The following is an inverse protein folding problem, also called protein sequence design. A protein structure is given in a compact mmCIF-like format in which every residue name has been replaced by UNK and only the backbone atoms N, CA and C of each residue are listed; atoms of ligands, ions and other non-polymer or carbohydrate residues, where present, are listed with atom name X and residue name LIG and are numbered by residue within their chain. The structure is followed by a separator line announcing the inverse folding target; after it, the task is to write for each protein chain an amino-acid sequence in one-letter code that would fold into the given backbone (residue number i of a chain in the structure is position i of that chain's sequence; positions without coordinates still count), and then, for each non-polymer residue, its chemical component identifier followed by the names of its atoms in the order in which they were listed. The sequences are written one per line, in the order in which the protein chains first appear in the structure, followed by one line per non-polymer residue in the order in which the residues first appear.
data_IF_159191780639
#
_entry.id   IF_159191780639
#
_cell.length_a   1.000
_cell.length_b   1.000
_cell.length_c   1.000
_cell.angle_alpha   90.00
_cell.angle_beta   90.00
_cell.angle_gamma   90.00
#
_symmetry.space_group_name_H-M   'P 1'
#
loop_
_entity.id
_entity.type
_entity.pdbx_description
1 polymer ?
#
# COMPACT_ATOMS: atom_id res chain seq x y z
N UNK A 1 52.54 -62.24 8.49
CA UNK A 1 51.04 -61.66 8.86
C UNK A 1 51.12 -60.37 8.66
N UNK A 2 50.33 -59.27 8.05
CA UNK A 2 48.81 -59.58 7.26
C UNK A 2 48.51 -58.85 7.43
N UNK A 3 48.42 -57.54 6.35
CA UNK A 3 47.58 -56.59 5.54
C UNK A 3 46.41 -56.43 6.33
N UNK A 4 45.88 -55.23 6.58
CA UNK A 4 45.06 -53.98 5.89
C UNK A 4 44.98 -52.77 6.56
N UNK A 5 44.90 -51.48 6.21
CA UNK A 5 44.53 -50.41 5.40
C UNK A 5 43.07 -50.63 5.79
N UNK A 6 42.64 -49.10 6.59
CA UNK A 6 41.77 -48.56 6.10
C UNK A 6 41.36 -47.26 6.32
N UNK A 7 41.85 -46.96 5.46
CA UNK A 7 41.14 -45.58 5.08
C UNK A 7 39.90 -44.87 6.19
N UNK A 8 39.99 -44.07 6.66
CA UNK A 8 38.54 -43.53 6.85
C UNK A 8 38.26 -42.21 6.50
N UNK A 9 37.56 -42.08 5.44
CA UNK A 9 36.90 -41.07 4.66
C UNK A 9 36.21 -40.48 5.56
N UNK A 10 36.57 -39.61 6.07
CA UNK A 10 35.22 -38.72 7.32
C UNK A 10 34.84 -37.72 5.76
N UNK A 11 33.92 -38.34 5.35
CA UNK A 11 33.12 -37.53 4.71
C UNK A 11 31.97 -36.50 5.15
N UNK A 12 32.44 -35.19 4.53
CA UNK A 12 31.74 -33.80 5.16
C UNK A 12 30.08 -33.90 4.76
N UNK A 13 29.61 -34.44 6.03
CA UNK A 13 28.26 -34.12 5.63
C UNK A 13 28.16 -32.40 6.03
N UNK A 14 28.19 -32.12 4.84
CA UNK A 14 26.78 -31.01 4.44
C UNK A 14 25.39 -30.88 5.20
N UNK A 15 25.93 -30.91 6.64
CA UNK A 15 23.95 -30.71 7.06
C UNK A 15 23.26 -29.35 6.25
N UNK A 16 23.44 -29.19 4.70
CA UNK A 16 21.94 -28.51 4.07
C UNK A 16 20.94 -28.63 5.09
N UNK A 17 21.26 -27.64 6.28
CA UNK A 17 20.06 -26.52 6.62
C UNK A 17 19.06 -26.06 5.22
N UNK A 18 18.36 -26.83 5.11
CA UNK A 18 17.53 -26.33 3.62
C UNK A 18 16.65 -25.36 5.21
N UNK A 19 17.04 -24.29 4.87
CA UNK A 19 16.07 -23.33 5.59
C UNK A 19 14.87 -23.05 4.91
N UNK A 20 13.80 -23.36 5.27
CA UNK A 20 12.50 -22.72 4.71
C UNK A 20 12.51 -21.42 4.09
N UNK A 21 12.38 -21.86 2.41
CA UNK A 21 11.72 -20.90 1.41
C UNK A 21 11.82 -19.77 1.90
N UNK A 22 13.20 -19.09 1.93
CA UNK A 22 13.72 -17.70 2.05
C UNK A 22 13.45 -16.65 0.62
N UNK A 23 12.23 -16.22 0.63
CA UNK A 23 12.94 -15.79 -0.59
C UNK A 23 13.99 -14.78 -0.50
N UNK A 24 14.19 -14.25 -2.34
CA UNK A 24 15.43 -13.75 -2.42
C UNK A 24 15.40 -11.97 -1.75
N UNK A 25 16.53 -11.50 -1.12
CA UNK A 25 16.86 -10.55 -0.54
C UNK A 25 17.62 -9.39 -1.12
N UNK A 26 17.62 -8.22 -0.92
CA UNK A 26 18.63 -7.61 -0.98
C UNK A 26 19.09 -6.56 0.37
N UNK A 27 20.25 -6.91 0.46
CA UNK A 27 20.79 -6.10 1.82
C UNK A 27 20.98 -4.78 1.76
N UNK A 28 21.15 -4.29 1.07
CA UNK A 28 21.09 -2.58 0.73
C UNK A 28 20.40 -1.90 -0.42
N UNK A 29 18.95 -2.12 -0.29
CA UNK A 29 18.00 -1.15 -1.16
C UNK A 29 18.81 0.51 -1.63
N UNK A 30 18.72 0.91 -0.41
CA UNK A 30 19.08 2.39 -0.40
C UNK A 30 20.08 3.11 -1.27
N UNK A 31 21.10 1.79 -1.54
CA UNK A 31 22.60 2.06 -2.38
C UNK A 31 21.99 2.70 -4.02
N UNK A 32 20.66 2.36 -4.24
CA UNK A 32 19.82 2.58 -5.73
C UNK A 32 19.30 4.15 -5.66
N UNK A 33 19.25 4.44 -4.28
CA UNK A 33 18.18 5.87 -4.40
C UNK A 33 18.72 6.46 -4.93
N UNK A 34 17.61 7.10 -6.26
CA UNK A 34 17.38 8.31 -6.77
C UNK A 34 18.45 7.95 -8.67
N UNK A 35 18.94 6.58 -8.82
CA UNK A 35 19.44 5.86 -9.90
C UNK A 35 18.37 4.93 -10.95
N UNK A 36 18.13 5.04 -12.02
CA UNK A 36 17.85 4.54 -12.73
C UNK A 36 18.26 2.98 -13.15
N UNK A 37 17.99 2.29 -12.57
CA UNK A 37 18.41 0.78 -12.74
C UNK A 37 17.94 -0.22 -14.16
N UNK A 38 18.89 -0.53 -15.00
CA UNK A 38 18.42 -1.30 -16.06
C UNK A 38 19.22 -2.81 -16.51
N UNK A 39 18.45 -3.54 -16.76
CA UNK A 39 18.64 -4.91 -17.07
C UNK A 39 20.46 -4.69 -17.64
N UNK A 40 21.08 -6.16 -17.53
CA UNK A 40 22.83 -5.85 -17.65
C UNK A 40 22.88 -5.76 -18.91
N UNK A 41 22.04 -5.96 -19.91
CA UNK A 41 22.01 -5.41 -21.37
C UNK A 41 22.16 -3.74 -22.10
N UNK A 42 21.37 -3.11 -20.39
CA UNK A 42 21.07 -1.75 -20.85
C UNK A 42 19.34 -1.68 -21.51
N UNK A 43 18.88 -2.73 -21.94
CA UNK A 43 17.48 -2.78 -23.25
C UNK A 43 16.05 -2.46 -21.93
N UNK A 44 16.14 -3.14 -21.20
CA UNK A 44 15.20 -2.81 -19.73
C UNK A 44 15.98 -1.52 -18.77
N UNK A 45 15.46 -0.25 -19.23
CA UNK A 45 15.87 0.82 -18.26
C UNK A 45 14.73 1.21 -17.22
N UNK A 46 14.40 1.61 -16.17
CA UNK A 46 13.20 2.20 -15.18
C UNK A 46 12.33 1.32 -15.26
N UNK A 47 12.60 -0.23 -15.58
CA UNK A 47 11.57 -1.14 -15.60
C UNK A 47 11.64 -2.03 -13.49
N UNK A 48 10.46 -2.18 -13.02
CA UNK A 48 10.55 -2.69 -11.67
C UNK A 48 11.63 -4.14 -11.39
N UNK A 49 11.24 -4.67 -12.32
CA UNK A 49 11.97 -5.91 -12.23
C UNK A 49 13.29 -5.63 -12.60
N UNK A 50 14.00 -4.33 -13.18
CA UNK A 50 15.57 -4.89 -13.20
C UNK A 50 16.21 -4.36 -12.25
N UNK A 51 15.21 -3.23 -11.75
CA UNK A 51 15.69 -2.70 -10.36
C UNK A 51 15.98 -4.08 -9.25
N UNK A 52 14.72 -4.83 -9.08
CA UNK A 52 14.63 -6.44 -7.98
C UNK A 52 15.68 -7.25 -8.69
N UNK A 53 15.82 -7.49 -9.49
CA UNK A 53 16.88 -8.76 -10.09
C UNK A 53 18.55 -7.68 -9.24
N UNK A 54 18.66 -6.81 -10.01
CA UNK A 54 19.95 -6.05 -9.44
C UNK A 54 20.37 -5.90 -8.00
N UNK A 55 19.81 -5.49 -7.70
CA UNK A 55 19.44 -5.73 -5.94
C UNK A 55 19.67 -7.41 -5.06
N UNK A 56 18.87 -8.03 -6.00
CA UNK A 56 18.99 -9.08 -5.53
C UNK A 56 19.90 -10.38 -5.85
N UNK A 57 20.85 -10.09 -7.46
CA UNK A 57 20.83 -11.11 -8.40
C UNK A 57 20.10 -12.19 -8.40
N UNK A 58 18.89 -11.89 -8.73
CA UNK A 58 18.20 -12.65 -8.83
C UNK A 58 18.11 -12.80 -10.53
N UNK A 59 19.07 -14.05 -11.60
CA UNK A 59 18.85 -14.39 -12.96
C UNK A 59 17.65 -14.82 -13.79
N UNK A 60 16.91 -15.38 -12.77
CA UNK A 60 16.01 -16.21 -13.55
C UNK A 60 14.46 -15.16 -14.47
N UNK A 61 14.13 -15.90 -15.33
CA UNK A 61 13.30 -14.94 -16.03
C UNK A 61 11.98 -14.72 -14.93
N UNK A 62 11.41 -13.94 -15.04
CA UNK A 62 9.84 -13.85 -14.10
C UNK A 62 8.74 -14.55 -14.53
N UNK A 63 8.62 -15.77 -15.70
CA UNK A 63 7.73 -16.90 -15.95
C UNK A 63 8.26 -17.94 -14.83
N UNK A 64 8.95 -17.81 -14.39
CA UNK A 64 9.79 -18.75 -13.55
C UNK A 64 9.74 -18.29 -11.81
N UNK A 65 8.69 -17.36 -11.71
CA UNK A 65 8.59 -16.80 -10.61
C UNK A 65 7.48 -17.89 -9.73
N UNK A 66 7.07 -17.79 -8.86
CA UNK A 66 6.16 -18.30 -8.10
C UNK A 66 5.90 -17.56 -7.05
N UNK A 67 4.33 -17.71 -7.09
CA UNK A 67 3.55 -16.89 -5.66
C UNK A 67 4.13 -17.37 -4.15
N UNK A 68 4.83 -17.06 -3.65
CA UNK A 68 4.77 -16.77 -1.92
C UNK A 68 3.94 -16.91 -1.10
N UNK A 69 4.28 -16.03 0.39
CA UNK A 69 3.27 -15.81 1.21
C UNK A 69 2.40 -14.55 0.53
N UNK A 70 1.23 -14.39 0.87
CA UNK A 70 0.84 -12.77 0.86
C UNK A 70 1.69 -12.13 1.77
N UNK A 71 1.93 -10.77 1.12
CA UNK A 71 2.80 -10.08 2.17
C UNK A 71 2.21 -9.21 2.74
N UNK A 72 0.81 -9.10 3.07
CA UNK A 72 0.21 -8.01 3.78
C UNK A 72 -0.22 -8.96 5.24
N UNK A 73 -0.45 -8.50 6.47
CA UNK A 73 0.06 -9.79 7.63
C UNK A 73 1.39 -10.28 7.75
N UNK A 74 1.70 -10.75 6.76
CA UNK A 74 2.95 -11.59 6.82
C UNK A 74 4.38 -11.30 7.57
N UNK A 75 4.75 -12.22 8.31
CA UNK A 75 5.93 -11.56 9.00
C UNK A 75 7.32 -11.93 7.96
N UNK A 76 7.96 -11.09 7.48
CA UNK A 76 8.39 -10.93 5.69
C UNK A 76 9.87 -10.00 6.69
N UNK A 77 10.99 -10.75 6.16
CA UNK A 77 12.46 -10.00 6.50
C UNK A 77 12.27 -8.46 5.44
N UNK A 78 12.49 -7.65 6.67
CA UNK A 78 13.20 -6.36 5.24
C UNK A 78 14.21 -7.22 4.14
N UNK A 79 14.16 -5.64 3.20
CA UNK A 79 15.49 -6.51 2.28
C UNK A 79 14.66 -7.73 0.83
N UNK A 80 13.17 -8.42 1.52
CA UNK A 80 12.61 -9.77 1.07
C UNK A 80 12.12 -9.14 -0.74
N UNK A 81 12.31 -9.83 -1.62
CA UNK A 81 11.71 -9.24 -2.95
C UNK A 81 10.32 -9.52 -3.21
N UNK A 82 9.28 -8.78 -3.34
CA UNK A 82 8.34 -8.91 -3.46
C UNK A 82 7.51 -8.81 -4.68
N UNK A 83 6.51 -9.70 -5.63
CA UNK A 83 5.76 -9.01 -6.71
C UNK A 83 4.68 -9.53 -6.85
N UNK A 84 3.41 -9.26 -7.40
CA UNK A 84 2.54 -8.92 -7.88
C UNK A 84 2.03 -10.42 -8.60
N UNK A 85 0.82 -11.17 -8.09
CA UNK A 85 0.64 -12.69 -8.81
C UNK A 85 -0.33 -12.54 -8.62
N UNK A 86 -1.26 -12.12 -9.78
CA UNK A 86 -2.96 -12.23 -10.37
C UNK A 86 -2.37 -14.27 -10.35
N UNK A 87 -4.02 -14.92 -9.70
CA UNK A 87 -3.93 -16.23 -10.09
C UNK A 87 -2.70 -17.42 -9.93
N UNK A 88 -1.85 -16.54 -9.39
CA UNK A 88 -0.21 -17.38 -9.35
C UNK A 88 0.92 -17.04 -10.36
N UNK A 89 0.75 -15.96 -11.13
CA UNK A 89 1.75 -16.15 -12.31
C UNK A 89 1.80 -14.48 -11.94
N UNK A 90 3.60 -14.05 -12.07
CA UNK A 90 3.56 -12.93 -11.97
C UNK A 90 3.31 -12.07 -12.81
N UNK A 91 2.66 -10.84 -12.86
CA UNK A 91 2.26 -10.24 -13.68
C UNK A 91 2.10 -8.55 -13.00
N UNK A 92 2.78 -7.38 -13.43
CA UNK A 92 2.74 -6.01 -13.74
C UNK A 92 4.10 -5.26 -12.77
N UNK A 93 3.89 -5.79 -11.27
CA UNK A 93 5.15 -4.83 -10.54
C UNK A 93 5.67 -6.33 -9.06
N UNK A 94 7.02 -5.57 -8.97
CA UNK A 94 8.06 -6.34 -8.44
C UNK A 94 8.45 -5.06 -7.65
N UNK A 95 9.14 -5.54 -5.92
CA UNK A 95 9.92 -4.51 -5.39
C UNK A 95 10.37 -5.33 -4.33
N UNK A 96 11.33 -4.60 -3.40
CA UNK A 96 11.73 -4.73 -2.38
C UNK A 96 10.99 -3.93 -1.13
N UNK A 97 10.53 -5.43 -0.27
CA UNK A 97 10.14 -5.24 0.77
C UNK A 97 11.35 -4.54 1.95
N UNK A 98 10.14 -3.60 2.87
CA UNK A 98 10.96 -2.65 4.18
C UNK A 98 10.59 -2.90 5.08
N UNK A 99 9.09 -3.19 5.10
CA UNK A 99 8.33 -2.99 6.27
C UNK A 99 6.94 -2.54 6.20
N UNK A 100 5.83 -2.84 6.86
CA UNK A 100 4.45 -3.10 6.59
C UNK A 100 3.87 -2.03 7.94
N UNK A 101 3.08 -1.13 7.82
CA UNK A 101 2.13 -0.44 9.17
C UNK A 101 0.77 -0.89 8.44
N UNK A 102 0.48 0.45 9.34
CA UNK A 102 -1.58 0.59 8.68
C UNK A 102 -2.08 0.72 7.81
N UNK A 103 -0.58 1.73 7.08
CA UNK A 103 -1.00 2.72 6.02
C UNK A 103 -0.29 1.44 4.95
N UNK A 104 0.36 0.95 4.51
CA UNK A 104 0.76 -0.02 3.71
C UNK A 104 1.70 -1.11 3.69
N UNK A 105 2.48 -1.14 2.58
CA UNK A 105 3.73 -1.75 2.48
C UNK A 105 4.78 -0.92 2.24
N UNK A 106 5.99 -1.09 2.73
CA UNK A 106 6.79 -0.46 2.88
C UNK A 106 7.82 -0.83 1.56
N UNK A 107 8.33 -0.17 0.82
CA UNK A 107 9.20 -0.49 -0.49
C UNK A 107 10.31 0.37 -0.85
N UNK A 108 11.34 -0.16 -1.16
CA UNK A 108 11.80 0.48 -2.61
C UNK A 108 11.30 -0.26 -3.78
N UNK A 109 10.98 0.65 -4.70
CA UNK A 109 11.35 0.56 -6.22
C UNK A 109 11.30 1.15 -7.17
N UNK A 110 11.36 1.19 -8.71
CA UNK A 110 11.15 2.32 -9.62
C UNK A 110 10.34 1.11 -10.66
N UNK A 111 10.02 2.83 -11.73
CA UNK A 111 9.21 2.66 -12.80
C UNK A 111 9.87 3.46 -13.91
N UNK A 112 9.26 2.97 -15.28
CA UNK A 112 9.50 4.27 -16.10
C UNK A 112 9.30 5.81 -15.72
N UNK A 113 10.08 6.46 -15.76
CA UNK A 113 10.11 7.90 -15.47
C UNK A 113 10.77 7.89 -14.03
N UNK A 114 10.79 7.00 -12.86
CA UNK A 114 10.65 7.38 -11.72
C UNK A 114 11.64 6.29 -10.97
N UNK A 115 12.84 7.30 -10.72
CA UNK A 115 14.10 6.27 -10.00
C UNK A 115 14.13 5.83 -9.31
N UNK A 116 15.01 4.96 -8.85
CA UNK A 116 14.80 4.44 -7.18
C UNK A 116 14.52 4.88 -6.43
N UNK A 117 13.16 4.71 -5.52
CA UNK A 117 13.01 5.86 -4.36
C UNK A 117 11.72 4.82 -3.28
N UNK A 118 11.98 5.13 -2.16
CA UNK A 118 11.23 4.30 -1.16
C UNK A 118 9.63 5.36 -1.42
N UNK A 119 8.74 4.08 -1.32
CA UNK A 119 7.53 4.58 -1.35
C UNK A 119 6.02 3.77 -0.74
N UNK A 120 5.47 3.87 -0.10
CA UNK A 120 4.16 2.96 0.42
C UNK A 120 3.38 2.70 -0.57
N UNK A 121 3.40 0.82 -0.83
CA UNK A 121 2.32 0.06 -1.69
C UNK A 121 0.88 0.17 -0.78
N UNK A 122 -0.09 1.19 -0.40
CA UNK A 122 -1.42 1.33 0.18
C UNK A 122 -2.07 -0.13 0.15
N UNK A 123 -1.97 -0.63 1.22
CA UNK A 123 -2.95 -2.09 1.01
C UNK A 123 -4.47 -1.92 1.66
N UNK A 124 -5.16 -1.83 0.39
CA UNK A 124 -6.71 -2.14 0.74
C UNK A 124 -7.00 -3.09 2.33
N UNK A 125 -7.10 -2.48 3.12
CA UNK A 125 -7.79 -3.83 3.84
C UNK A 125 -9.02 -3.78 3.72
N UNK A 126 -9.96 -4.88 3.57
CA UNK A 126 -11.67 -4.78 3.42
C UNK A 126 -11.53 -4.06 4.97
N UNK A 127 -12.28 -3.06 4.73
CA UNK A 127 -13.30 -2.47 5.95
C UNK A 127 -14.32 -3.38 6.61
N UNK A 128 -14.21 -4.51 7.65
CA UNK A 128 -15.44 -5.32 7.92
C UNK A 128 -16.91 -4.67 7.94
N UNK A 129 -17.15 -3.41 8.10
CA UNK A 129 -18.28 -2.62 8.66
C UNK A 129 -18.52 -1.23 7.94
N UNK A 130 -17.58 -0.79 7.10
CA UNK A 130 -17.57 0.30 5.77
C UNK A 130 -16.89 0.74 4.68
N UNK A 131 -17.34 1.94 3.87
CA UNK A 131 -17.15 2.15 2.24
C UNK A 131 -15.72 1.84 2.46
N UNK A 132 -14.98 1.95 1.28
CA UNK A 132 -13.48 2.30 1.19
C UNK A 132 -13.45 2.25 -0.44
N UNK A 133 -12.31 3.16 -1.03
CA UNK A 133 -12.06 3.60 -2.49
C UNK A 133 -10.36 2.96 -2.65
N UNK A 134 -10.22 2.05 -3.33
CA UNK A 134 -8.75 1.74 -3.87
C UNK A 134 -7.93 3.01 -4.01
N UNK A 135 -8.45 4.14 -5.28
CA UNK A 135 -7.56 4.59 -5.58
C UNK A 135 -8.25 6.12 -5.38
N UNK A 136 -7.77 6.73 -4.27
CA UNK A 136 -8.79 8.32 -4.29
C UNK A 136 -7.94 9.52 -4.89
N UNK A 137 -6.67 8.88 -5.20
CA UNK A 137 -5.46 9.85 -6.24
C UNK A 137 -5.68 9.99 -7.42
N UNK A 138 -6.12 8.80 -8.14
CA UNK A 138 -6.93 8.94 -9.06
C UNK A 138 -7.88 9.78 -9.80
N UNK A 139 -8.55 10.61 -8.72
CA UNK A 139 -9.65 11.48 -8.63
C UNK A 139 -8.80 13.34 -8.98
N UNK A 140 -7.58 13.41 -8.41
CA UNK A 140 -7.03 14.24 -8.39
C UNK A 140 -7.10 15.56 -9.47
N UNK A 141 -7.80 16.41 -8.86
CA UNK A 141 -7.65 17.97 -9.78
C UNK A 141 -8.88 18.11 -10.51
N UNK A 142 -10.25 16.73 -10.17
CA UNK A 142 -11.24 16.49 -10.46
C UNK A 142 -12.14 17.14 -10.22
N UNK A 143 -13.70 17.52 -10.55
CA UNK A 143 -14.65 17.97 -9.62
C UNK A 143 -15.82 16.85 -9.84
N UNK A 144 -16.07 16.26 -9.03
CA UNK A 144 -16.65 15.10 -9.02
C UNK A 144 -18.34 15.47 -8.80
N UNK A 145 -18.76 14.86 -9.54
CA UNK A 145 -20.47 14.37 -9.07
C UNK A 145 -21.33 13.54 -8.84
N UNK A 146 -22.27 13.78 -7.74
CA UNK A 146 -23.27 12.44 -8.00
C UNK A 146 -23.30 11.69 -9.05
N UNK A 147 -24.07 10.63 -9.41
CA UNK A 147 -24.34 9.87 -9.96
C UNK A 147 -25.61 10.47 -10.66
N UNK A 148 -26.50 11.38 -10.19
CA UNK A 148 -27.44 11.97 -10.78
C UNK A 148 -26.98 13.58 -11.48
N UNK A 149 -25.63 14.08 -11.21
CA UNK A 149 -25.05 15.14 -11.30
C UNK A 149 -26.09 16.39 -10.87
N UNK A 150 -26.75 16.29 -9.06
CA UNK A 150 -26.71 17.49 -8.77
C UNK A 150 -26.52 18.13 -8.00
N UNK A 151 -25.28 17.22 -6.89
CA UNK A 151 -24.67 17.30 -6.20
C UNK A 151 -22.99 17.38 -6.85
N UNK A 152 -23.03 17.96 -7.91
CA UNK A 152 -21.23 18.41 -8.26
C UNK A 152 -20.34 19.45 -7.13
N UNK A 153 -19.31 18.67 -7.18
CA UNK A 153 -18.27 19.52 -6.35
C UNK A 153 -18.96 19.15 -4.50
N UNK A 154 -19.45 18.55 -4.13
CA UNK A 154 -20.02 18.22 -2.80
C UNK A 154 -18.79 16.70 -2.78
N UNK A 155 -18.33 17.13 -1.27
CA UNK A 155 -17.44 16.09 -0.25
C UNK A 155 -18.28 15.04 -0.39
N UNK A 156 -18.96 15.11 0.07
CA UNK A 156 -20.21 13.27 -0.11
C UNK A 156 -20.07 12.75 -1.89
N UNK A 157 -20.03 13.36 -2.91
CA UNK A 157 -20.14 13.19 -4.18
C UNK A 157 -19.19 12.58 -4.59
N UNK A 158 -17.88 13.02 -4.28
CA UNK A 158 -16.55 12.01 -4.17
C UNK A 158 -16.63 10.95 -3.28
N UNK A 159 -16.64 10.94 -2.15
CA UNK A 159 -16.85 9.76 -0.85
C UNK A 159 -16.96 8.67 -1.66
N UNK A 160 -19.19 9.22 -2.16
CA UNK A 160 -19.80 7.73 -3.01
C UNK A 160 -19.30 7.40 -4.10
N UNK A 161 -18.80 8.39 -5.11
CA UNK A 161 -18.23 7.40 -6.50
C UNK A 161 -17.34 6.79 -5.94
N UNK A 162 -16.54 7.30 -4.91
CA UNK A 162 -14.73 7.27 -5.52
C UNK A 162 -15.14 5.29 -4.64
N UNK A 163 -16.01 5.18 -3.66
CA UNK A 163 -16.41 3.66 -3.09
C UNK A 163 -17.36 3.25 -3.41
N UNK A 164 -18.24 3.80 -4.49
CA UNK A 164 -19.38 3.13 -5.30
C UNK A 164 -20.84 3.37 -4.04
N UNK A 165 -20.85 3.69 -2.85
CA UNK A 165 -21.79 3.99 -1.89
C UNK A 165 -23.42 4.16 -2.53
N UNK A 166 -23.77 3.99 -2.49
CA UNK A 166 -25.32 4.27 -2.74
C UNK A 166 -26.42 4.43 -1.88
N UNK A 167 -25.70 4.17 -0.78
CA UNK A 167 -26.66 5.21 0.17
C UNK A 167 -27.11 6.48 0.82
N UNK A 168 -28.26 6.72 1.43
CA UNK A 168 -28.11 7.82 1.09
C UNK A 168 -27.49 8.67 3.02
N UNK A 169 -27.13 9.97 2.98
CA UNK A 169 -26.20 10.24 4.10
C UNK A 169 -26.41 9.74 5.20
N UNK A 170 -28.34 9.73 5.81
CA UNK A 170 -28.85 9.37 6.59
C UNK A 170 -29.35 8.12 7.33
N UNK A 171 -28.52 7.60 6.38
CA UNK A 171 -27.94 5.79 6.51
C UNK A 171 -26.73 5.54 6.75
N UNK A 172 -26.06 6.47 6.74
CA UNK A 172 -24.52 6.69 7.58
C UNK A 172 -24.59 6.45 8.73
N UNK A 173 -23.94 5.69 9.82
CA UNK A 173 -23.49 5.01 11.09
C UNK A 173 -22.42 5.86 11.39
N UNK A 174 -22.38 6.06 12.20
CA UNK A 174 -20.78 6.58 13.32
C UNK A 174 -20.33 5.26 13.50
N UNK A 175 -18.92 5.39 12.76
CA UNK A 175 -18.56 3.77 13.36
C UNK A 175 -17.02 4.07 14.33
N UNK A 176 -15.87 3.27 14.06
CA UNK A 176 -14.98 3.70 14.89
C UNK A 176 -14.61 4.78 15.10
N UNK A 177 -13.67 5.77 15.86
CA UNK A 177 -13.23 7.12 15.89
C UNK A 177 -12.18 6.99 15.23
N UNK A 178 -11.72 8.01 14.23
CA UNK A 178 -10.80 7.77 13.40
C UNK A 178 -8.83 7.75 14.38
N UNK A 179 -8.58 9.00 15.05
CA UNK A 179 -8.17 9.46 16.10
C UNK A 179 -7.60 8.40 16.77
N UNK A 180 -6.14 7.80 16.43
CA UNK A 180 -5.60 6.16 17.06
C UNK A 180 -6.27 5.20 16.83
N UNK A 181 -7.13 4.94 15.62
CA UNK A 181 -7.53 3.68 15.38
C UNK A 181 -6.89 3.42 14.30
N UNK A 182 -6.58 1.88 14.29
CA UNK A 182 -5.86 1.25 13.28
C UNK A 182 -7.24 1.25 11.95
N UNK A 183 -7.01 2.57 11.37
CA UNK A 183 -8.08 2.26 9.88
C UNK A 183 -7.40 2.75 8.82
N UNK A 184 -7.79 1.61 7.55
CA UNK A 184 -7.48 1.35 6.77
C UNK A 184 -7.64 2.40 5.55
N UNK A 185 -6.32 2.44 4.87
CA UNK A 185 -6.50 3.38 3.44
C UNK A 185 -7.71 2.56 3.00
N UNK A 186 -8.01 4.26 2.40
CA UNK A 186 -9.13 4.16 1.33
C UNK A 186 -10.43 4.63 2.50
N UNK A 187 -10.23 4.51 3.48
CA UNK A 187 -11.60 3.97 4.19
C UNK A 187 -12.62 5.48 3.98
N UNK A 188 -13.80 5.28 3.72
CA UNK A 188 -14.81 7.12 3.97
C UNK A 188 -14.89 6.95 5.17
N UNK A 189 -14.59 8.26 5.47
CA UNK A 189 -14.89 8.70 7.15
C UNK A 189 -15.64 10.08 7.18
N UNK A 190 -16.48 10.41 7.82
CA UNK A 190 -17.01 11.67 8.31
C UNK A 190 -17.34 12.21 9.36
N UNK A 191 -17.72 13.25 9.76
CA UNK A 191 -18.35 13.81 10.94
C UNK A 191 -20.05 13.41 11.71
N UNK A 192 -19.76 13.24 12.55
CA UNK A 192 -21.15 12.45 13.09
C UNK A 192 -21.55 13.09 14.42
N UNK A 193 -22.21 14.44 14.43
CA UNK A 193 -22.27 15.43 15.89
C UNK A 193 -23.73 14.49 16.19
N UNK A 194 -23.41 13.85 17.25
CA UNK A 194 -25.06 13.21 17.78
C UNK A 194 -25.21 11.98 17.12
N UNK A 195 -24.16 11.11 16.22
CA UNK A 195 -24.13 9.88 15.76
C UNK A 195 -24.94 9.94 14.41
N UNK A 196 -25.48 11.65 13.55
CA UNK A 196 -25.45 11.55 12.49
C UNK A 196 -24.66 12.69 11.56
N UNK A 197 -24.52 11.90 10.37
CA UNK A 197 -23.90 12.62 9.43
C UNK A 197 -24.19 13.79 9.37
N UNK A 198 -22.89 14.97 9.82
CA UNK A 198 -23.39 16.81 9.66
C UNK A 198 -21.59 16.99 9.45
N UNK A 199 -21.75 18.27 8.08
CA UNK A 199 -20.15 18.70 8.24
C UNK A 199 -19.77 17.70 6.79
N UNK A 200 -18.76 17.03 7.16
CA UNK A 200 -17.86 16.62 6.07
C UNK A 200 -17.64 15.22 5.79
N UNK A 201 -17.56 14.67 4.58
CA UNK A 201 -17.11 13.54 4.53
C UNK A 201 -15.83 12.95 3.37
N UNK A 202 -14.70 12.74 3.80
CA UNK A 202 -13.51 12.30 2.84
C UNK A 202 -13.03 10.72 2.87
N UNK A 203 -11.66 10.30 2.19
CA UNK A 203 -11.05 9.46 2.05
C UNK A 203 -9.75 9.16 2.55
N UNK A 204 -10.17 8.82 3.86
CA UNK A 204 -8.88 8.53 4.16
C UNK A 204 -7.74 7.59 3.83
N UNK A 205 -6.69 8.69 3.84
CA UNK A 205 -5.26 7.52 3.27
C UNK A 205 -4.02 7.75 4.54
N UNK A 206 -4.05 8.22 5.47
CA UNK A 206 -3.55 8.08 6.57
C UNK A 206 -3.80 8.94 7.99
N UNK A 207 -2.94 9.00 8.80
CA UNK A 207 -2.64 9.86 10.37
C UNK A 207 -1.44 9.77 10.62
N UNK A 208 -1.29 10.82 11.22
CA UNK A 208 0.16 11.15 11.89
C UNK A 208 -0.09 12.19 12.87
N UNK A 209 0.82 12.73 13.99
CA UNK A 209 0.59 13.31 14.79
C UNK A 209 0.38 15.08 14.89
N UNK A 210 0.31 15.70 13.00
CA UNK A 210 -0.26 16.46 12.99
C UNK A 210 -2.04 16.18 12.49
N UNK A 211 -2.44 15.65 12.14
CA UNK A 211 -3.75 15.18 11.58
C UNK A 211 -3.81 14.15 11.09
N UNK A 212 -4.99 13.68 10.23
CA UNK A 212 -5.70 12.95 9.21
C UNK A 212 -5.29 13.15 7.62
N UNK A 213 -4.27 12.51 6.98
CA UNK A 213 -4.49 12.86 5.81
C UNK A 213 -5.56 11.84 5.17
N UNK A 214 -6.26 13.02 3.85
CA UNK A 214 -7.54 12.69 3.46
C UNK A 214 -7.43 12.88 2.27
N UNK A 215 -8.35 12.24 0.85
CA UNK A 215 -8.54 13.24 -0.13
C UNK A 215 -9.78 13.45 0.35
N UNK A 216 -10.42 14.73 -0.21
CA UNK A 216 -11.41 15.21 -0.12
C UNK A 216 -11.78 16.32 -1.41
N UNK A 217 -13.01 16.78 -1.62
CA UNK A 217 -13.54 17.99 -2.27
C UNK A 217 -14.68 18.25 -1.70
N UNK A 218 -14.42 19.99 -1.79
CA UNK A 218 -16.02 20.67 -2.17
C UNK A 218 -16.24 21.65 -2.52
N UNK A 219 -17.34 22.35 -2.46
CA UNK A 219 -18.33 23.76 -3.42
C UNK A 219 -16.69 24.85 -3.36
N UNK A 220 -16.12 24.98 -4.60
CA UNK A 220 -15.27 25.71 -5.05
C UNK A 220 -13.85 24.70 -4.93
N UNK A 221 -13.94 23.69 -4.35
CA UNK A 221 -12.29 22.73 -4.28
C UNK A 221 -12.42 21.60 -5.14
N UNK A 222 -11.42 21.36 -5.93
CA UNK A 222 -11.48 19.92 -7.00
C UNK A 222 -11.03 19.03 -5.81
N UNK A 223 -11.15 17.57 -6.22
CA UNK A 223 -10.66 16.80 -5.79
C UNK A 223 -9.06 16.57 -5.32
N UNK A 224 -8.10 17.10 -4.19
CA UNK A 224 -6.90 17.03 -3.70
C UNK A 224 -6.56 16.42 -2.12
N UNK A 225 -5.27 16.41 -2.40
CA UNK A 225 -5.08 15.75 -0.93
C UNK A 225 -4.91 17.10 -0.12
N UNK A 226 -5.20 16.79 1.25
CA UNK A 226 -4.90 17.94 2.40
C UNK A 226 -4.23 16.78 3.92
N UNK A 227 -4.35 17.97 4.95
CA UNK A 227 -4.44 17.03 5.92
C UNK A 227 -5.44 18.03 6.55
N UNK A 228 -6.27 17.23 7.47
CA UNK A 228 -7.09 17.61 8.49
C UNK A 228 -6.59 17.65 9.63
N UNK A 229 -6.12 18.87 10.06
CA UNK A 229 -5.34 19.21 11.85
C UNK A 229 -6.36 19.07 12.93
N UNK A 230 -5.86 17.90 13.81
CA UNK A 230 -6.00 17.72 15.39
C UNK A 230 -6.72 19.10 15.87
N UNK A 231 -7.62 19.33 16.88
CA UNK A 231 -8.31 19.99 16.85
C UNK A 231 -8.26 21.82 16.02
N UNK A 232 -8.56 21.19 14.78
CA UNK A 232 -9.02 22.06 14.06
C UNK A 232 -9.96 23.04 14.35
N UNK A 233 -10.22 23.96 13.76
CA UNK A 233 -11.72 25.15 13.37
C UNK A 233 -12.30 24.74 12.91
N UNK A 234 -13.91 24.10 13.44
CA UNK A 234 -15.04 23.81 13.03
C UNK A 234 -14.92 22.42 13.09
N UNK A 235 -16.40 21.82 12.78
CA UNK A 235 -16.48 20.17 12.63
C UNK A 235 -15.89 19.74 11.57
N UNK A 236 -16.08 20.37 10.24
CA UNK A 236 -15.64 20.11 9.05
C UNK A 236 -13.53 19.83 8.85
N UNK A 237 -12.64 20.57 9.96
CA UNK A 237 -11.96 21.12 9.39
C UNK A 237 -11.31 19.71 10.65
N UNK A 238 -11.88 20.05 11.94
CA UNK A 238 -11.07 19.05 13.30
C UNK A 238 -10.96 17.64 13.41
N UNK A 239 -9.90 17.05 12.99
CA UNK A 239 -10.01 15.95 12.78
C UNK A 239 -10.30 14.69 14.24
N UNK A 240 -10.34 15.36 15.21
CA UNK A 240 -11.15 14.93 16.30
C UNK A 240 -12.87 14.89 16.17
N UNK A 241 -13.16 15.34 14.72
CA UNK A 241 -14.33 15.20 14.91
C UNK A 241 -14.93 13.85 13.40
N UNK A 242 -14.31 13.33 13.30
CA UNK A 242 -14.10 12.24 12.14
C UNK A 242 -14.07 10.96 12.89
N UNK A 243 -15.20 9.97 12.27
CA UNK A 243 -15.24 8.37 12.42
C UNK A 243 -15.47 8.04 10.87
N UNK A 244 -14.92 6.68 11.01
CA UNK A 244 -15.57 5.64 9.57
C UNK A 244 -17.30 5.48 9.36
N UNK A 245 -17.52 5.51 8.09
CA UNK A 245 -19.01 5.90 7.68
C UNK A 245 -18.89 4.07 7.59
N UNK A 246 -19.84 3.44 8.61
CA UNK A 246 -20.78 2.46 8.46
C UNK A 246 -22.48 2.31 7.96
#
# INVERSE_FOLDING_TARGET
MGINKFLVLLVAALVSLVSVTSGIACINPSRYSGQTICDPFGRKCGECVSFVKKCTGDERKTSQWRQGRKVRDASISSGTAIATFPDGAYSGHAAIYMGQDHNGIHVWDQWRGHPVSQRIIHCFVSVTNGISCSNPGGYEGRKICDQFGGQCGQCVSFVKVCTGDRRATWQWGQGAKVRNANIAYGTGIATFPNGQYSGHAAIYVGQNDQGIQVWDQWRGHLVSSRTIYWNGNGLSNNGDSFYVIK
#
